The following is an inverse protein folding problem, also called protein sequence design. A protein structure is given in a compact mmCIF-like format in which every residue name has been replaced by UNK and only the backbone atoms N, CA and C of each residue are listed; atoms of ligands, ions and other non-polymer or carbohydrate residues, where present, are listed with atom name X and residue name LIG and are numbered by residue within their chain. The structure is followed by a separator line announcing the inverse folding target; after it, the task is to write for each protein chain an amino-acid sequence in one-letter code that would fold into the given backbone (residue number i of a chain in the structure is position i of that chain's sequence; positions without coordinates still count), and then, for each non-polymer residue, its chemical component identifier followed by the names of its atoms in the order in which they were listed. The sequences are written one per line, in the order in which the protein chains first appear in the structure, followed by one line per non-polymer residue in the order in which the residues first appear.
data_IF_814022704799
#
_entry.id   IF_814022704799
#
_cell.length_a   1.000
_cell.length_b   1.000
_cell.length_c   1.000
_cell.angle_alpha   90.00
_cell.angle_beta   90.00
_cell.angle_gamma   90.00
#
_symmetry.space_group_name_H-M   'P 1'
#
loop_
_entity.id
_entity.type
_entity.pdbx_description
1 polymer ?
#
# COMPACT_ATOMS: atom_id res chain seq x y z
N UNK A 1 -0.56 -27.05 -0.04
CA UNK A 1 -0.24 -27.20 -1.36
C UNK A 1 -0.46 -26.32 -2.37
N UNK A 2 -0.16 -26.73 -3.88
CA UNK A 2 0.70 -25.74 -5.12
C UNK A 2 -0.07 -24.53 -4.94
N UNK A 3 -1.58 -24.89 -4.43
CA UNK A 3 -2.84 -23.94 -5.20
C UNK A 3 -2.30 -22.97 -4.09
N UNK A 4 -2.39 -22.91 -2.68
CA UNK A 4 -1.89 -22.17 -1.77
C UNK A 4 -0.24 -21.12 -2.32
N UNK A 5 0.52 -21.66 -2.95
CA UNK A 5 1.36 -20.99 -3.22
C UNK A 5 1.45 -20.45 -4.03
N UNK A 6 0.40 -20.53 -5.35
CA UNK A 6 -0.29 -19.83 -6.27
C UNK A 6 -0.98 -18.62 -5.53
N UNK A 7 -1.66 -18.84 -4.75
CA UNK A 7 -2.49 -17.85 -4.48
C UNK A 7 -1.79 -16.65 -3.49
N UNK A 8 -1.02 -17.19 -3.01
CA UNK A 8 0.36 -15.74 -1.92
C UNK A 8 1.01 -15.07 -3.43
N UNK A 9 1.27 -15.60 -4.16
CA UNK A 9 2.44 -15.00 -5.23
C UNK A 9 0.68 -13.64 -6.19
N UNK A 10 -0.40 -14.89 -6.16
CA UNK A 10 -0.92 -13.16 -6.49
C UNK A 10 -1.59 -12.36 -6.51
N UNK A 11 -1.56 -12.49 -4.97
CA UNK A 11 -2.05 -11.51 -3.53
C UNK A 11 -0.72 -10.44 -3.82
N UNK A 12 0.17 -11.28 -3.51
CA UNK A 12 1.78 -10.49 -3.61
C UNK A 12 1.65 -9.27 -4.52
N UNK A 13 1.79 -9.85 -5.78
CA UNK A 13 2.20 -9.14 -7.23
C UNK A 13 0.71 -8.04 -6.89
N UNK A 14 -0.31 -8.29 -6.82
CA UNK A 14 -1.51 -7.22 -6.72
C UNK A 14 -1.79 -6.20 -5.83
N UNK A 15 -1.22 -6.50 -4.42
CA UNK A 15 -0.81 -5.67 -3.69
C UNK A 15 0.30 -4.38 -3.78
N UNK A 16 1.33 -5.27 -4.69
CA UNK A 16 2.46 -4.50 -4.75
C UNK A 16 2.24 -3.45 -5.95
N UNK A 17 1.61 -4.37 -6.53
CA UNK A 17 1.26 -3.20 -8.11
C UNK A 17 0.53 -1.82 -7.64
N UNK A 18 -0.37 -2.20 -6.61
CA UNK A 18 -1.10 -0.62 -6.67
C UNK A 18 -0.11 0.16 -5.52
N UNK A 19 1.13 -0.02 -4.93
CA UNK A 19 1.85 0.63 -3.88
C UNK A 19 3.18 1.43 -5.37
N UNK A 20 3.30 0.42 -6.34
CA UNK A 20 4.16 1.10 -7.29
C UNK A 20 3.07 1.71 -8.38
N UNK A 21 1.76 1.47 -8.62
CA UNK A 21 1.15 2.76 -9.35
C UNK A 21 1.01 3.71 -8.22
N UNK A 22 0.64 3.93 -7.25
CA UNK A 22 0.47 5.17 -6.19
C UNK A 22 2.24 5.79 -6.36
N UNK A 23 3.26 5.08 -5.78
CA UNK A 23 4.20 5.99 -6.15
C UNK A 23 5.18 6.30 -7.68
N UNK A 24 4.32 5.60 -8.50
CA UNK A 24 5.07 6.04 -9.70
C UNK A 24 4.14 7.08 -10.48
N UNK A 25 2.98 6.87 -9.62
CA UNK A 25 2.30 8.32 -10.84
C UNK A 25 1.83 9.84 -9.41
N UNK A 26 2.68 9.53 -8.35
CA UNK A 26 2.89 10.78 -7.48
C UNK A 26 3.78 11.34 -8.01
N UNK A 27 4.74 10.89 -8.70
CA UNK A 27 6.36 11.57 -9.08
C UNK A 27 5.72 12.22 -10.39
N UNK A 28 4.73 11.71 -10.98
CA UNK A 28 4.03 12.21 -12.66
C UNK A 28 3.30 13.56 -12.36
N UNK A 29 2.21 13.46 -10.96
CA UNK A 29 1.33 13.93 -11.35
C UNK A 29 0.74 14.40 -9.80
N UNK A 30 1.88 15.07 -9.32
CA UNK A 30 1.65 15.26 -7.98
C UNK A 30 0.66 15.90 -7.28
N UNK A 31 0.42 17.18 -7.93
CA UNK A 31 -0.87 17.86 -7.71
C UNK A 31 -2.15 16.82 -7.28
N UNK A 32 -2.67 15.43 -8.02
CA UNK A 32 -3.88 14.81 -7.65
C UNK A 32 -3.26 13.67 -7.06
N UNK A 33 -2.03 13.76 -6.34
CA UNK A 33 -1.71 12.58 -5.31
C UNK A 33 -1.71 13.43 -3.74
N UNK A 34 -1.39 14.68 -3.60
CA UNK A 34 -0.90 15.64 -2.28
C UNK A 34 -1.99 15.68 -1.74
N UNK A 35 -3.41 16.04 -2.37
CA UNK A 35 -5.04 15.75 -1.48
C UNK A 35 -4.88 14.61 -0.72
N UNK A 36 -4.39 13.16 -1.57
CA UNK A 36 -4.73 12.22 0.05
C UNK A 36 -3.62 11.84 0.91
N UNK A 37 -2.84 13.38 1.27
CA UNK A 37 -2.45 12.98 3.32
C UNK A 37 -3.10 14.39 3.95
N UNK A 38 -2.70 13.64 4.83
CA UNK A 38 -3.63 14.92 6.15
C UNK A 38 -3.14 16.01 5.86
N UNK A 39 -3.91 16.89 6.00
CA UNK A 39 -3.82 18.80 6.23
C UNK A 39 -2.22 19.00 7.34
N UNK A 40 -2.55 18.36 8.15
CA UNK A 40 -1.28 18.59 9.01
C UNK A 40 0.20 18.34 9.12
N UNK A 41 0.60 17.04 7.88
CA UNK A 41 1.46 16.71 7.64
C UNK A 41 1.72 17.79 6.39
N UNK A 42 1.33 18.23 5.54
CA UNK A 42 1.06 19.45 4.54
C UNK A 42 1.28 20.76 5.16
N UNK A 43 0.93 21.01 5.99
CA UNK A 43 1.81 22.37 7.15
C UNK A 43 3.26 22.27 7.81
N UNK A 44 3.59 21.03 7.58
CA UNK A 44 4.79 20.63 8.44
C UNK A 44 6.33 20.58 7.33
N UNK A 45 5.59 20.42 6.44
CA UNK A 45 6.56 19.11 5.01
C UNK A 45 6.34 20.01 3.75
N UNK A 46 7.52 20.00 3.11
CA UNK A 46 7.04 20.46 1.74
C UNK A 46 6.20 19.43 0.82
N UNK A 47 5.81 19.36 0.03
CA UNK A 47 4.63 18.60 -1.13
C UNK A 47 5.64 17.73 -1.86
N UNK A 48 6.95 18.07 -1.68
CA UNK A 48 7.71 16.95 -3.13
C UNK A 48 8.39 15.97 -1.72
N UNK A 49 8.55 16.43 -0.24
CA UNK A 49 9.85 15.65 0.39
C UNK A 49 8.47 14.89 0.86
N UNK A 50 6.54 15.20 1.03
CA UNK A 50 5.62 14.10 1.64
C UNK A 50 5.78 13.50 0.52
N UNK A 51 5.66 13.68 -0.75
CA UNK A 51 5.54 12.72 -1.94
C UNK A 51 6.41 11.63 -2.04
N UNK A 52 7.89 12.61 -2.81
CA UNK A 52 9.17 11.61 -2.64
C UNK A 52 9.23 10.63 -1.18
N UNK A 53 9.48 11.02 -0.09
CA UNK A 53 9.22 10.00 0.99
C UNK A 53 8.28 9.07 1.00
N UNK A 54 7.10 9.30 1.00
CA UNK A 54 6.14 7.90 0.47
C UNK A 54 6.02 7.16 -0.64
N UNK A 55 6.29 7.95 -1.55
CA UNK A 55 6.70 7.26 -2.39
C UNK A 55 7.79 6.18 -2.66
N UNK A 56 8.96 6.71 -2.50
CA UNK A 56 10.04 5.74 -1.88
C UNK A 56 9.21 4.26 -0.92
N UNK A 57 9.23 4.96 0.07
CA UNK A 57 8.17 3.87 0.98
C UNK A 57 7.40 2.80 0.29
N UNK A 58 6.69 2.85 -0.40
CA UNK A 58 5.44 2.52 -1.26
C UNK A 58 6.43 1.47 -2.81
N UNK A 59 7.43 1.98 -3.21
CA UNK A 59 8.59 1.17 -4.00
C UNK A 59 9.24 0.45 -2.92
N UNK A 60 9.60 0.83 -1.66
CA UNK A 60 10.77 -0.16 -1.12
C UNK A 60 9.41 -1.36 -0.47
N UNK A 61 8.02 -1.53 -0.06
CA UNK A 61 7.03 -2.09 0.11
C UNK A 61 6.76 -3.24 -0.82
N UNK A 62 6.33 -2.68 -2.24
CA UNK A 62 5.99 -3.25 -2.92
C UNK A 62 7.11 -4.01 -3.65
N UNK A 63 8.80 -3.82 -3.62
CA UNK A 63 9.63 -4.79 -3.64
C UNK A 63 9.78 -5.96 -2.61
N UNK A 64 9.46 -5.17 -1.16
CA UNK A 64 9.69 -6.12 -0.72
C UNK A 64 8.62 -7.26 -0.32
N UNK A 65 7.31 -7.61 -0.81
CA UNK A 65 6.07 -7.78 -0.95
C UNK A 65 6.99 -9.07 -2.13
N UNK A 66 7.34 -8.29 -3.49
CA UNK A 66 7.65 -9.65 -4.88
C UNK A 66 8.58 -10.05 -3.84
N UNK A 67 9.56 -9.57 -2.62
CA UNK A 67 10.55 -10.91 -2.45
C UNK A 67 10.29 -12.21 -2.06
N UNK A 68 9.06 -11.81 -1.42
CA UNK A 68 8.37 -12.93 -0.73
C UNK A 68 9.16 -12.99 0.73
N UNK A 69 10.35 -12.53 1.15
CA UNK A 69 11.06 -12.58 2.28
C UNK A 69 9.93 -12.05 3.67
N UNK A 70 10.23 -12.27 4.72
CA UNK A 70 9.34 -11.92 6.13
C UNK A 70 8.04 -11.90 5.28
N UNK A 71 7.61 -12.14 4.64
CA UNK A 71 5.69 -12.40 4.26
C UNK A 71 4.64 -11.84 5.32
N UNK A 72 5.11 -12.48 6.26
CA UNK A 72 4.15 -12.14 7.37
C UNK A 72 4.15 -10.29 7.59
N UNK A 73 5.62 -10.13 7.71
CA UNK A 73 5.97 -8.56 8.31
C UNK A 73 5.52 -7.50 6.91
N UNK A 74 5.92 -7.96 5.68
CA UNK A 74 5.35 -6.62 4.54
C UNK A 74 3.94 -6.78 4.19
N UNK A 75 3.22 -8.14 4.90
CA UNK A 75 1.70 -8.04 4.31
C UNK A 75 0.95 -7.01 5.58
N UNK A 76 1.63 -7.20 6.64
CA UNK A 76 0.85 -6.68 7.97
C UNK A 76 0.98 -5.35 7.43
N UNK A 77 2.76 -4.85 7.21
CA UNK A 77 2.47 -3.28 7.09
C UNK A 77 1.94 -2.51 5.72
N UNK A 78 1.44 -3.87 4.61
CA UNK A 78 1.09 -3.49 3.55
C UNK A 78 -0.45 -3.22 3.79
N UNK A 79 -1.48 -4.00 5.04
CA UNK A 79 -2.45 -3.98 5.34
C UNK A 79 -2.49 -2.44 6.22
N UNK A 80 -1.59 -2.13 7.17
CA UNK A 80 -1.84 -0.72 8.47
C UNK A 80 -1.01 0.72 7.10
N UNK A 81 -0.96 0.36 6.18
CA UNK A 81 -0.78 1.60 4.92
C UNK A 81 -2.04 2.15 4.22
N UNK A 82 -2.36 0.85 3.96
CA UNK A 82 -3.48 1.33 3.03
C UNK A 82 -4.95 1.28 4.18
N UNK A 83 -5.12 0.90 5.41
CA UNK A 83 -5.79 1.31 6.36
C UNK A 83 -5.81 2.93 6.72
N UNK A 84 -4.42 3.32 6.79
CA UNK A 84 -4.20 4.30 6.45
C UNK A 84 -4.68 5.60 5.94
N UNK A 85 -4.67 4.97 4.44
CA UNK A 85 -5.06 5.73 3.52
C UNK A 85 -6.53 6.23 3.67
N UNK A 86 -7.24 4.79 4.08
CA UNK A 86 -8.64 4.69 3.54
C UNK A 86 -9.05 5.76 5.11
N UNK A 87 -8.49 4.94 6.42
CA UNK A 87 -9.01 6.18 7.39
C UNK A 87 -9.05 7.92 7.27
N UNK A 88 -7.48 8.19 6.90
CA UNK A 88 -7.54 9.61 6.45
C UNK A 88 -8.03 10.07 4.84
N UNK A 89 -8.70 9.37 4.60
CA UNK A 89 -9.17 9.59 3.24
C UNK A 89 -10.28 9.43 3.42
N UNK A 90 -11.98 9.27 4.41
CA UNK A 90 -12.95 8.93 4.60
C UNK A 90 -13.86 9.91 3.63
N UNK A 91 -13.33 11.21 4.05
CA UNK A 91 -14.25 12.45 3.00
C UNK A 91 -13.78 12.22 1.34
N UNK A 92 -13.15 11.58 0.56
CA UNK A 92 -13.55 10.95 -0.57
C UNK A 92 -13.55 9.38 -0.86
N UNK A 93 -14.62 9.06 0.17
CA UNK A 93 -15.10 7.41 0.11
C UNK A 93 -15.32 7.00 -1.41
N UNK A 94 -16.16 7.75 -2.14
CA UNK A 94 -16.26 7.30 -3.55
C UNK A 94 -14.80 7.02 -4.51
N UNK A 95 -13.61 7.08 -4.09
CA UNK A 95 -12.53 6.97 -4.27
C UNK A 95 -11.51 5.76 -4.21
N UNK A 96 -11.44 5.92 -2.61
CA UNK A 96 -11.20 4.91 -2.02
C UNK A 96 -11.75 3.53 -1.70
N UNK A 97 -12.96 3.20 -1.67
CA UNK A 97 -13.93 2.41 -1.39
C UNK A 97 -13.57 0.66 -1.58
N UNK A 98 -12.65 0.62 -2.54
CA UNK A 98 -11.78 -0.34 -3.59
C UNK A 98 -11.00 -0.63 -2.42
N UNK A 99 -9.68 0.03 -1.76
CA UNK A 99 -8.93 -0.31 -0.57
C UNK A 99 -9.24 -0.96 0.44
N UNK A 100 -10.71 -1.20 0.61
CA UNK A 100 -11.24 -1.96 1.82
C UNK A 100 -10.68 -3.26 1.49
N UNK A 101 -11.04 -3.67 0.00
CA UNK A 101 -11.02 -5.10 -0.73
C UNK A 101 -8.99 -5.63 -0.39
N UNK A 102 -8.45 -4.09 -0.85
CA UNK A 102 -6.91 -4.28 -0.67
C UNK A 102 -6.63 -4.29 0.79
N UNK A 103 -6.95 -4.25 1.88
CA UNK A 103 -6.69 -4.18 2.76
C UNK A 103 -6.71 -5.84 3.97
N UNK A 104 -8.16 -6.05 3.25
CA UNK A 104 -8.31 -7.42 2.92
C UNK A 104 -7.68 -8.75 2.91
N UNK A 105 -6.95 -7.84 1.67
CA UNK A 105 -6.68 -9.24 0.58
C UNK A 105 -4.87 -9.18 1.44
N UNK A 106 -4.30 -7.83 1.62
CA UNK A 106 -3.40 -7.65 2.82
C UNK A 106 -3.26 -8.85 3.67
N UNK A 107 -4.35 -8.55 4.80
CA UNK A 107 -4.41 -9.12 5.89
C UNK A 107 -4.44 -10.93 5.72
N UNK A 108 -4.96 -11.42 4.37
CA UNK A 108 -5.33 -12.75 3.68
C UNK A 108 -3.77 -13.23 3.82
N UNK A 109 -3.15 -12.06 2.71
CA UNK A 109 -1.58 -12.59 3.00
C UNK A 109 -1.08 -12.80 3.95
N UNK A 110 -0.97 -11.77 5.11
CA UNK A 110 -0.30 -12.01 6.39
C UNK A 110 -0.45 -13.48 6.96
N UNK A 111 -1.90 -13.66 6.82
CA UNK A 111 -2.50 -14.93 8.04
C UNK A 111 -2.52 -16.06 6.88
N UNK A 112 -2.41 -16.13 5.57
CA UNK A 112 -1.89 -17.32 4.69
C UNK A 112 -0.41 -17.83 4.66
N UNK A 113 0.93 -16.67 4.96
CA UNK A 113 1.75 -16.48 4.89
C UNK A 113 2.37 -17.48 6.37
N UNK A 114 1.80 -17.41 7.25
CA UNK A 114 2.05 -17.70 9.00
C UNK A 114 2.25 -19.99 8.31
N UNK A 115 3.36 -19.70 8.19
CA UNK A 115 3.26 -21.47 8.80
C UNK A 115 2.64 -21.81 9.73
N UNK A 116 1.70 -21.89 10.35
CA UNK A 116 1.05 -22.97 11.62
C UNK A 116 2.32 -23.57 12.05
#
# INVERSE_FOLDING_TARGET
MPQQKTALIFLRFGIAFVFFYAAIFSFLNPNDWIGFFPVFLRNILPTGLILAGFSFYELTLGFWLISGKLQFYSAILSALTILGIIVFNLGAFDIVFRDIGLFFAALALAFLSRKG
#
